data_IF_285635854814
#
_entry.id   IF_285635854814
#
_cell.length_a   1.000
_cell.length_b   1.000
_cell.length_c   1.000
_cell.angle_alpha   90.00
_cell.angle_beta   90.00
_cell.angle_gamma   90.00
#
_symmetry.space_group_name_H-M   'P 1'
#
loop_
_entity.id
_entity.type
_entity.pdbx_description
1 polymer ?
#
# COMPACT_ATOMS: atom_id res chain seq x y z
N UNK A 1 27.11 -18.88 -19.43
CA UNK A 1 28.50 -19.17 -18.78
C UNK A 1 28.66 -19.04 -17.32
N UNK A 2 28.60 -19.79 -16.40
CA UNK A 2 28.96 -19.68 -15.22
C UNK A 2 30.04 -19.18 -14.70
N UNK A 3 30.46 -17.76 -13.71
CA UNK A 3 31.11 -17.28 -13.39
C UNK A 3 32.08 -18.87 -12.65
N UNK A 4 33.37 -18.50 -12.89
CA UNK A 4 33.97 -19.71 -12.54
C UNK A 4 34.64 -19.69 -10.99
N UNK A 5 34.51 -21.22 -9.95
CA UNK A 5 34.86 -20.34 -8.64
C UNK A 5 35.24 -19.75 -8.22
N UNK A 6 36.84 -19.87 -8.77
CA UNK A 6 37.44 -18.93 -8.32
C UNK A 6 37.28 -17.67 -8.42
N UNK A 7 36.49 -17.12 -9.46
CA UNK A 7 35.78 -15.50 -9.47
C UNK A 7 34.97 -15.61 -8.22
N UNK A 8 33.74 -16.24 -8.18
CA UNK A 8 32.68 -16.23 -6.99
C UNK A 8 33.89 -15.95 -5.86
N UNK A 9 34.68 -16.98 -5.45
CA UNK A 9 35.32 -17.16 -4.11
C UNK A 9 36.28 -15.35 -4.03
N UNK A 10 37.07 -15.11 -5.34
CA UNK A 10 37.29 -13.73 -5.07
C UNK A 10 36.55 -12.75 -4.72
N UNK A 11 35.45 -12.31 -5.10
CA UNK A 11 34.18 -11.57 -5.02
C UNK A 11 33.75 -11.58 -3.67
N UNK A 12 33.84 -13.10 -3.07
CA UNK A 12 33.27 -13.62 -1.56
C UNK A 12 34.07 -12.67 -0.79
N UNK A 13 35.35 -12.80 -0.73
CA UNK A 13 36.62 -12.60 -0.29
C UNK A 13 36.84 -10.70 0.10
N UNK A 14 36.34 -9.93 -1.33
CA UNK A 14 36.29 -8.60 -1.57
C UNK A 14 34.72 -8.15 -0.73
N UNK A 15 33.88 -8.61 -0.90
CA UNK A 15 32.48 -8.61 0.19
C UNK A 15 32.80 -8.37 1.39
N UNK A 16 33.16 -9.44 1.82
CA UNK A 16 33.82 -9.94 4.09
C UNK A 16 34.47 -9.07 3.73
N UNK A 17 35.53 -8.77 3.55
CA UNK A 17 36.30 -7.59 3.67
C UNK A 17 35.87 -6.40 3.89
N UNK A 18 34.99 -6.27 2.45
CA UNK A 18 33.77 -4.95 2.94
C UNK A 18 32.91 -4.48 3.93
N UNK A 19 32.21 -5.68 3.85
CA UNK A 19 31.56 -5.88 5.37
C UNK A 19 31.96 -5.75 6.55
N UNK A 20 33.22 -6.13 6.57
CA UNK A 20 34.60 -6.01 8.17
C UNK A 20 34.67 -4.22 8.04
N UNK A 21 35.02 -4.23 7.25
CA UNK A 21 35.24 -2.87 7.14
C UNK A 21 34.35 -1.46 7.51
N UNK A 22 32.63 -1.86 6.74
CA UNK A 22 31.61 -1.42 7.38
C UNK A 22 31.49 -1.07 8.77
N UNK A 23 31.65 -2.63 9.01
CA UNK A 23 31.33 -2.95 10.98
C UNK A 23 32.14 -2.28 11.96
N UNK A 24 33.50 -2.11 11.22
CA UNK A 24 34.35 -0.74 12.35
C UNK A 24 34.40 0.38 12.30
N UNK A 25 33.15 0.80 11.08
CA UNK A 25 32.91 2.30 11.21
C UNK A 25 31.99 2.67 12.45
N UNK A 26 32.30 4.15 13.07
CA UNK A 26 31.67 4.39 13.81
C UNK A 26 30.11 5.17 13.73
N UNK A 27 28.82 4.74 14.14
CA UNK A 27 27.27 5.20 13.21
C UNK A 27 27.06 6.24 14.29
N UNK A 28 26.05 6.94 14.09
CA UNK A 28 25.71 8.01 14.91
C UNK A 28 24.11 7.10 15.28
N UNK A 29 23.47 6.88 16.58
CA UNK A 29 22.22 5.99 17.06
C UNK A 29 21.27 7.08 16.75
N UNK A 30 20.71 7.18 15.67
CA UNK A 30 19.17 7.78 15.77
C UNK A 30 17.74 7.48 16.76
N UNK A 31 18.13 6.30 16.69
CA UNK A 31 16.79 5.41 17.53
C UNK A 31 17.28 4.38 18.30
N UNK A 32 16.54 4.47 19.65
CA UNK A 32 17.56 3.32 20.51
C UNK A 32 16.04 2.55 20.88
N UNK A 33 16.50 1.04 20.62
CA UNK A 33 14.99 0.07 21.41
C UNK A 33 15.21 -0.41 22.46
N UNK A 34 14.54 -0.32 23.28
CA UNK A 34 14.92 -0.25 25.12
C UNK A 34 13.57 -1.68 25.27
N UNK A 35 14.11 -2.93 25.97
CA UNK A 35 13.31 -4.05 26.40
C UNK A 35 13.02 -4.24 27.68
N UNK A 36 11.91 -3.96 28.64
CA UNK A 36 11.53 -4.45 29.58
C UNK A 36 11.37 -5.80 30.17
N UNK A 37 11.38 -6.31 31.41
CA UNK A 37 11.03 -7.22 31.62
C UNK A 37 9.61 -7.84 31.79
N UNK A 38 9.04 -7.12 32.24
CA UNK A 38 7.48 -6.74 32.49
C UNK A 38 6.90 -5.83 31.33
N UNK A 39 5.89 -6.41 30.95
CA UNK A 39 4.76 -5.31 30.20
C UNK A 39 4.18 -4.16 30.61
N UNK A 40 4.17 -4.31 32.00
CA UNK A 40 3.45 -3.34 32.85
C UNK A 40 4.65 -2.60 33.15
N UNK A 41 5.50 -2.53 33.08
CA UNK A 41 7.00 -1.97 33.26
C UNK A 41 6.73 -0.47 31.64
N UNK A 42 7.13 -1.67 30.69
CA UNK A 42 7.15 -0.88 29.57
C UNK A 42 5.82 -0.23 29.78
N UNK A 43 4.45 -0.50 29.88
CA UNK A 43 3.32 0.66 29.78
C UNK A 43 3.91 1.24 30.36
N UNK A 44 4.17 1.67 31.89
CA UNK A 44 4.18 2.71 32.46
C UNK A 44 5.48 3.85 32.34
N UNK A 45 6.52 3.12 31.23
CA UNK A 45 7.27 3.99 30.83
C UNK A 45 6.71 5.22 29.75
N UNK A 46 5.72 4.21 28.51
CA UNK A 46 5.16 4.49 27.69
C UNK A 46 4.12 5.76 28.16
N UNK A 47 3.28 5.58 29.41
CA UNK A 47 2.38 6.54 29.95
C UNK A 47 3.38 7.77 30.65
N UNK A 48 4.17 7.24 31.08
CA UNK A 48 5.28 8.48 31.90
C UNK A 48 6.32 9.65 30.93
N UNK A 49 6.19 8.65 29.28
CA UNK A 49 7.03 9.80 28.85
C UNK A 49 5.83 9.60 27.68
N UNK A 50 4.79 9.98 27.49
CA UNK A 50 3.79 9.93 26.50
C UNK A 50 3.70 11.65 26.12
N UNK A 51 4.62 12.52 25.30
CA UNK A 51 4.74 13.50 24.94
C UNK A 51 4.31 13.27 23.58
N UNK A 52 3.07 14.74 23.33
CA UNK A 52 2.88 14.84 21.92
C UNK A 52 4.14 15.56 21.17
N UNK A 53 4.26 15.17 19.81
CA UNK A 53 5.30 14.81 19.00
C UNK A 53 5.89 16.58 18.52
N UNK A 54 4.92 17.47 18.63
CA UNK A 54 5.49 18.84 18.89
C UNK A 54 5.97 19.54 19.91
N UNK A 55 5.65 18.90 20.85
CA UNK A 55 6.42 18.93 22.48
C UNK A 55 7.69 18.48 22.49
N UNK A 56 7.82 17.44 21.93
CA UNK A 56 9.35 17.02 21.53
C UNK A 56 10.08 17.33 20.20
N UNK A 57 9.42 17.77 18.84
CA UNK A 57 10.32 18.70 18.37
C UNK A 57 11.18 19.95 18.53
N UNK A 58 9.73 20.45 19.52
CA UNK A 58 10.27 21.57 19.99
C UNK A 58 11.16 22.07 21.24
N UNK A 59 11.43 20.77 21.78
CA UNK A 59 12.12 20.18 23.01
C UNK A 59 11.61 21.10 24.54
N UNK A 60 9.99 20.88 24.37
CA UNK A 60 9.42 21.76 25.64
C UNK A 60 9.71 21.23 26.63
N UNK A 61 10.61 21.05 27.44
CA UNK A 61 10.77 20.97 28.49
C UNK A 61 9.12 20.70 29.90
N UNK A 62 9.19 22.01 29.69
CA UNK A 62 7.30 21.98 30.53
C UNK A 62 6.51 21.07 30.54
N UNK A 63 6.30 20.65 29.35
CA UNK A 63 5.37 19.35 28.70
C UNK A 63 5.55 18.07 29.76
N UNK A 64 6.53 17.94 30.56
CA UNK A 64 6.36 16.51 31.26
C UNK A 64 6.98 17.46 32.56
N UNK A 65 6.09 16.51 33.48
CA UNK A 65 5.70 17.24 35.08
C UNK A 65 6.82 16.48 36.00
N UNK A 66 7.72 15.51 35.87
CA UNK A 66 9.08 15.28 36.73
C UNK A 66 10.55 15.53 35.24
N UNK A 67 10.71 16.06 35.87
CA UNK A 67 12.41 16.63 35.27
C UNK A 67 13.11 15.29 35.55
N UNK A 68 13.10 14.41 36.19
CA UNK A 68 13.68 12.78 36.42
C UNK A 68 13.27 11.99 35.03
N UNK A 69 12.48 12.49 33.94
CA UNK A 69 11.81 12.37 33.02
C UNK A 69 13.07 12.46 32.48
N UNK A 70 13.72 14.13 32.00
CA UNK A 70 14.50 14.44 30.82
C UNK A 70 15.47 13.77 30.95
N UNK A 71 16.31 13.24 29.29
CA UNK A 71 17.07 12.55 29.33
C UNK A 71 18.06 13.61 28.91
N UNK A 72 19.38 13.68 30.23
CA UNK A 72 20.54 14.32 30.55
C UNK A 72 20.04 15.86 31.21
N UNK A 73 18.58 15.67 31.82
CA UNK A 73 17.84 16.67 32.49
C UNK A 73 17.73 18.28 31.54
N UNK A 74 17.92 17.91 29.86
CA UNK A 74 18.08 18.87 29.06
C UNK A 74 16.36 18.49 28.43
N UNK A 75 16.80 17.26 27.52
CA UNK A 75 15.83 16.92 26.73
C UNK A 75 15.11 15.92 26.40
N UNK A 76 13.98 16.14 25.81
CA UNK A 76 12.45 15.70 25.51
C UNK A 76 12.87 13.78 24.58
N UNK A 77 12.52 13.34 24.78
CA UNK A 77 12.62 11.80 23.92
C UNK A 77 11.39 11.80 23.35
N UNK A 78 11.23 11.45 21.61
CA UNK A 78 10.37 10.49 20.97
C UNK A 78 10.03 8.92 21.96
N UNK A 79 9.47 8.72 22.77
CA UNK A 79 9.22 7.29 23.19
C UNK A 79 7.96 6.92 22.69
N UNK A 80 8.23 5.70 22.17
CA UNK A 80 6.91 5.31 21.48
C UNK A 80 6.71 3.92 21.63
N UNK A 81 6.00 3.06 21.59
CA UNK A 81 5.50 1.51 21.29
C UNK A 81 6.37 1.34 19.97
N UNK A 82 7.33 -0.17 20.25
CA UNK A 82 8.60 -0.52 18.96
C UNK A 82 7.48 -1.51 18.69
N UNK A 83 7.26 -1.10 17.30
CA UNK A 83 6.70 -2.82 15.98
C UNK A 83 7.61 -3.55 16.14
N UNK A 84 6.86 -4.94 16.07
CA UNK A 84 7.83 -6.13 15.91
C UNK A 84 8.71 -5.76 14.71
N UNK A 85 9.56 -6.62 15.10
CA UNK A 85 10.81 -6.65 14.56
C UNK A 85 10.68 -6.68 12.67
N UNK A 86 9.90 -7.70 12.32
CA UNK A 86 9.93 -7.94 10.75
C UNK A 86 8.85 -6.80 10.32
N UNK A 87 7.93 -5.50 10.67
CA UNK A 87 7.71 -4.61 10.34
C UNK A 87 8.16 -3.78 10.54
N UNK A 88 9.47 -3.61 11.36
CA UNK A 88 10.63 -2.10 11.25
C UNK A 88 11.10 -2.56 10.02
N UNK A 89 11.25 -1.16 9.01
CA UNK A 89 12.09 -1.45 7.98
C UNK A 89 13.88 -0.72 8.63
N UNK A 90 14.47 -1.46 8.30
CA UNK A 90 15.63 -0.95 9.21
C UNK A 90 16.54 0.17 8.22
N UNK A 91 16.67 -0.44 6.37
CA UNK A 91 17.18 0.49 5.60
C UNK A 91 16.83 2.16 5.64
N UNK A 92 15.30 2.09 6.47
CA UNK A 92 14.40 4.10 6.41
C UNK A 92 14.29 4.60 7.65
N UNK A 93 15.23 4.01 8.54
CA UNK A 93 15.45 4.50 9.78
C UNK A 93 16.09 5.52 9.73
N UNK A 94 16.90 5.67 10.02
CA UNK A 94 17.83 6.93 9.54
C UNK A 94 17.08 8.01 8.95
N UNK A 95 16.34 8.36 8.27
CA UNK A 95 15.57 9.37 7.61
C UNK A 95 15.08 10.38 8.11
N UNK A 96 15.63 11.55 7.75
CA UNK A 96 14.93 12.92 8.47
C UNK A 96 13.52 13.00 7.99
N UNK A 97 13.02 13.77 9.26
CA UNK A 97 11.69 13.92 8.91
C UNK A 97 11.45 15.22 7.57
N UNK A 98 12.26 15.97 7.56
CA UNK A 98 12.27 17.00 6.31
C UNK A 98 12.67 16.38 4.86
N UNK A 99 13.81 15.09 5.26
CA UNK A 99 13.74 14.21 3.89
C UNK A 99 12.25 13.53 3.14
N UNK A 100 12.29 12.82 4.42
CA UNK A 100 10.70 11.97 4.07
C UNK A 100 9.43 13.05 4.09
N UNK A 101 8.91 14.16 3.87
CA UNK A 101 8.20 15.28 3.64
C UNK A 101 8.71 15.49 2.22
N UNK A 102 9.58 15.77 2.08
CA UNK A 102 10.32 16.49 0.72
C UNK A 102 9.64 14.52 -0.53
N UNK A 103 10.27 13.61 0.26
CA UNK A 103 9.92 12.32 -0.76
C UNK A 103 8.29 12.50 -0.97
N UNK A 104 7.48 12.10 0.00
CA UNK A 104 6.31 12.04 0.37
C UNK A 104 5.68 13.65 -0.47
N UNK A 105 5.87 14.72 -0.71
CA UNK A 105 5.47 15.59 -1.47
C UNK A 105 5.47 15.24 -2.84
N UNK A 106 6.70 14.80 -3.20
CA UNK A 106 7.25 14.50 -4.34
C UNK A 106 6.18 13.71 -5.16
N UNK A 107 6.13 12.20 -4.55
CA UNK A 107 5.17 10.90 -4.95
C UNK A 107 4.14 11.47 -5.21
N UNK A 108 3.58 12.50 -4.00
CA UNK A 108 1.86 12.85 -3.90
C UNK A 108 1.35 13.44 -5.38
N UNK A 109 3.07 14.38 -5.41
CA UNK A 109 2.30 15.51 -6.94
C UNK A 109 2.42 13.99 -8.23
N UNK A 110 3.26 13.43 -8.33
CA UNK A 110 3.81 12.57 -9.27
C UNK A 110 2.44 11.92 -9.42
N UNK A 111 1.82 10.90 -8.19
CA UNK A 111 0.34 10.62 -8.21
C UNK A 111 -0.67 11.83 -8.35
N UNK A 112 -0.91 12.49 -8.24
CA UNK A 112 -1.73 13.80 -8.95
C UNK A 112 -1.81 13.86 -10.54
N UNK A 113 -0.31 14.03 -10.84
CA UNK A 113 -0.03 13.93 -12.67
C UNK A 113 -0.87 12.68 -13.02
N UNK A 114 -0.56 11.46 -11.99
CA UNK A 114 -0.68 10.69 -13.26
C UNK A 114 -2.34 10.42 -13.07
N UNK A 115 -2.69 10.76 -11.91
CA UNK A 115 -4.81 10.71 -12.30
C UNK A 115 -5.35 11.71 -12.68
N UNK A 116 -3.80 12.74 -13.46
CA UNK A 116 -4.35 13.87 -13.76
C UNK A 116 -4.55 13.52 -15.74
N UNK A 117 -3.24 13.03 -16.05
CA UNK A 117 -2.83 12.10 -17.46
C UNK A 117 -3.66 11.06 -17.74
N UNK A 118 -4.12 10.41 -16.77
CA UNK A 118 -5.15 9.30 -17.23
C UNK A 118 -6.53 9.89 -17.38
N UNK A 119 -7.05 10.54 -16.61
CA UNK A 119 -8.06 11.58 -16.68
C UNK A 119 -8.20 12.00 -18.18
N UNK A 120 -7.14 12.77 -18.45
CA UNK A 120 -7.09 13.52 -20.13
C UNK A 120 -6.78 12.44 -20.73
N UNK A 121 -6.54 11.30 -20.90
CA UNK A 121 -6.28 10.00 -21.94
C UNK A 121 -7.61 9.77 -22.10
N UNK A 122 -8.58 9.30 -20.99
CA UNK A 122 -9.94 8.54 -20.80
C UNK A 122 -10.82 9.45 -21.62
N UNK A 123 -10.17 10.67 -21.51
CA UNK A 123 -11.21 12.16 -22.21
C UNK A 123 -10.98 11.81 -24.14
N UNK A 124 -9.92 11.52 -24.37
CA UNK A 124 -9.15 11.44 -25.89
C UNK A 124 -10.19 10.59 -26.05
N UNK A 125 -9.52 9.17 -25.73
CA UNK A 125 -10.19 7.96 -25.86
C UNK A 125 -11.72 7.86 -26.02
N UNK A 126 -12.46 8.56 -25.19
CA UNK A 126 -13.47 8.81 -25.42
C UNK A 126 -14.31 9.31 -26.59
N UNK A 127 -13.78 10.64 -26.72
CA UNK A 127 -14.08 11.33 -28.19
C UNK A 127 -14.04 10.49 -29.26
N UNK A 128 -13.36 9.19 -29.29
CA UNK A 128 -13.45 8.40 -30.35
C UNK A 128 -14.32 7.67 -30.34
N UNK A 129 -14.69 6.78 -29.14
CA UNK A 129 -15.80 5.86 -28.94
C UNK A 129 -16.12 5.24 -27.33
N UNK A 130 -16.85 5.32 -26.74
CA UNK A 130 -17.05 5.11 -25.49
C UNK A 130 -16.07 3.98 -24.67
N UNK A 131 -15.97 3.06 -25.81
CA UNK A 131 -15.70 1.31 -25.42
C UNK A 131 -14.37 1.78 -24.71
N UNK A 132 -13.72 2.49 -26.17
CA UNK A 132 -11.85 2.91 -26.05
C UNK A 132 -12.25 3.58 -24.51
N UNK A 133 -12.60 4.69 -23.99
CA UNK A 133 -13.31 5.15 -22.61
C UNK A 133 -12.56 4.14 -21.72
N UNK A 134 -13.34 3.15 -21.53
CA UNK A 134 -13.65 2.20 -20.58
C UNK A 134 -12.19 1.38 -20.69
N UNK A 135 -12.00 1.01 -21.75
CA UNK A 135 -10.66 0.38 -21.40
C UNK A 135 -9.60 1.38 -21.25
N UNK A 136 -9.04 2.27 -21.34
CA UNK A 136 -8.61 3.06 -20.80
C UNK A 136 -8.70 3.49 -19.44
N UNK A 137 -9.50 3.25 -18.66
CA UNK A 137 -9.81 3.62 -17.21
C UNK A 137 -9.96 1.95 -16.86
N UNK A 138 -9.99 0.96 -18.07
CA UNK A 138 -9.76 -0.38 -16.70
C UNK A 138 -8.23 -0.54 -17.03
N UNK A 139 -7.43 -0.47 -18.20
CA UNK A 139 -6.03 -0.42 -18.31
C UNK A 139 -4.85 0.45 -17.11
N UNK A 140 -5.57 1.68 -17.08
CA UNK A 140 -5.34 2.59 -15.84
C UNK A 140 -5.22 1.68 -14.62
N UNK A 141 -6.52 1.46 -13.82
CA UNK A 141 -7.12 1.06 -12.70
C UNK A 141 -5.58 -0.27 -12.37
N UNK A 142 -5.54 -1.49 -13.39
CA UNK A 142 -5.00 -2.19 -13.80
C UNK A 142 -3.08 -1.87 -13.60
N UNK A 143 -2.70 -1.04 -14.22
CA UNK A 143 -1.34 -0.69 -14.30
C UNK A 143 -0.56 0.27 -13.14
N UNK A 144 -1.49 1.03 -12.37
CA UNK A 144 -1.84 2.38 -11.72
C UNK A 144 -1.22 1.64 -10.41
N UNK A 145 -1.53 0.46 -9.75
CA UNK A 145 -0.53 -0.50 -8.66
C UNK A 145 0.41 -0.71 -9.00
N UNK A 146 1.06 -1.25 -9.91
CA UNK A 146 2.62 -1.23 -10.23
C UNK A 146 3.45 0.14 -9.84
N UNK A 147 3.00 0.94 -11.46
CA UNK A 147 3.40 2.55 -10.86
C UNK A 147 3.65 2.84 -9.25
N UNK A 148 2.18 2.83 -8.70
CA UNK A 148 2.30 3.38 -7.29
C UNK A 148 3.24 2.50 -6.10
N UNK A 149 3.77 1.32 -6.67
CA UNK A 149 4.30 0.52 -5.54
C UNK A 149 5.99 1.47 -5.89
N UNK A 150 6.29 2.00 -7.42
CA UNK A 150 7.79 2.20 -7.48
C UNK A 150 7.71 3.14 -6.91
N UNK A 151 6.98 4.16 -6.77
CA UNK A 151 6.98 5.16 -6.31
C UNK A 151 7.04 5.45 -5.16
N UNK A 152 6.70 4.23 -3.88
CA UNK A 152 6.40 4.10 -2.25
C UNK A 152 8.06 3.69 -2.47
N UNK A 153 8.28 2.72 -3.37
CA UNK A 153 10.30 2.20 -3.40
C UNK A 153 11.16 3.47 -3.07
N UNK A 154 10.62 4.49 -3.94
CA UNK A 154 11.57 5.97 -3.23
C UNK A 154 11.04 6.58 -2.01
N UNK A 155 10.34 6.51 -1.34
CA UNK A 155 9.40 6.38 -0.11
C UNK A 155 10.50 5.87 1.16
N UNK A 156 10.92 6.89 2.16
CA UNK A 156 11.50 6.54 3.13
C UNK A 156 10.20 6.02 4.47
N UNK A 157 9.63 4.51 4.69
CA UNK A 157 9.18 4.52 6.11
C UNK A 157 9.71 4.02 6.99
N UNK A 158 9.56 4.75 7.96
CA UNK A 158 9.88 3.87 9.37
C UNK A 158 9.34 2.33 9.81
N UNK A 159 8.03 1.77 8.77
CA UNK A 159 7.94 0.40 8.82
C UNK A 159 6.52 0.26 7.88
N UNK A 160 6.72 -0.77 8.19
CA UNK A 160 5.93 -1.34 6.52
C UNK A 160 4.20 -0.71 6.92
N UNK A 161 3.65 -0.68 7.54
CA UNK A 161 2.44 -0.12 8.08
C UNK A 161 1.79 1.31 7.33
N UNK A 162 3.35 1.91 7.86
CA UNK A 162 3.49 3.59 7.26
C UNK A 162 3.54 3.33 5.46
N UNK A 163 4.30 2.26 4.88
CA UNK A 163 4.69 2.86 3.27
C UNK A 163 2.91 1.68 3.55
N UNK A 164 2.12 1.01 3.51
CA UNK A 164 1.22 0.42 2.93
C UNK A 164 0.57 1.50 3.24
N UNK A 165 0.25 2.51 4.23
CA UNK A 165 -0.57 3.56 4.50
C UNK A 165 -0.60 4.43 2.89
N UNK A 166 0.87 4.39 2.87
CA UNK A 166 0.81 5.49 1.69
C UNK A 166 0.54 4.91 0.50
N UNK A 167 0.84 3.62 0.33
CA UNK A 167 1.05 2.84 -0.86
C UNK A 167 -1.07 3.01 -1.32
N UNK A 168 -1.98 2.45 -0.10
CA UNK A 168 -3.22 3.00 0.07
C UNK A 168 -3.93 3.88 -0.05
N UNK A 169 -3.41 5.39 0.22
CA UNK A 169 -4.01 6.35 -0.06
C UNK A 169 -3.47 7.06 -1.16
N UNK A 170 -2.44 6.29 -2.22
CA UNK A 170 -2.49 7.27 -3.53
C UNK A 170 -3.24 6.12 -4.21
N UNK A 171 -3.30 4.69 -4.45
CA UNK A 171 -4.05 3.74 -5.30
C UNK A 171 -5.72 3.73 -5.01
N UNK A 172 -5.69 4.51 -3.37
CA UNK A 172 -7.41 4.82 -3.07
C UNK A 172 -7.73 6.18 -4.19
N UNK A 173 -7.39 7.18 -3.82
CA UNK A 173 -7.27 8.33 -4.92
C UNK A 173 -7.14 8.52 -6.08
N UNK A 174 -6.19 7.49 -6.79
CA UNK A 174 -6.24 7.00 -8.24
C UNK A 174 -7.70 6.67 -8.44
N UNK A 175 -8.18 5.09 -7.86
CA UNK A 175 -9.07 4.57 -8.53
C UNK A 175 -10.71 5.33 -8.51
N UNK A 176 -10.23 5.91 -7.23
CA UNK A 176 -11.60 6.86 -7.06
C UNK A 176 -11.99 8.08 -8.10
N UNK A 177 -11.10 8.95 -8.33
CA UNK A 177 -10.83 9.94 -9.21
C UNK A 177 -10.92 8.72 -10.61
N UNK A 178 -10.74 8.37 -10.64
CA UNK A 178 -10.82 7.94 -12.30
C UNK A 178 -11.75 6.86 -12.57
N UNK A 179 -12.48 6.45 -11.57
CA UNK A 179 -13.33 5.20 -11.87
C UNK A 179 -14.86 5.85 -11.85
N UNK A 180 -14.65 6.83 -10.55
CA UNK A 180 -16.25 7.61 -10.78
C UNK A 180 -16.01 8.87 -10.74
N UNK A 181 -15.31 9.84 -10.46
CA UNK A 181 -15.67 11.05 -10.99
C UNK A 181 -15.02 11.38 -12.09
N UNK A 182 -14.00 10.84 -12.91
CA UNK A 182 -13.61 11.04 -14.50
C UNK A 182 -15.08 10.41 -15.37
N UNK A 183 -15.48 9.57 -14.80
CA UNK A 183 -16.12 8.67 -15.74
C UNK A 183 -17.82 9.42 -15.37
N UNK A 184 -17.91 10.20 -14.22
CA UNK A 184 -19.61 11.18 -14.27
C UNK A 184 -19.53 12.28 -14.93
N UNK A 185 -17.79 13.22 -15.01
CA UNK A 185 -17.64 14.35 -15.64
C UNK A 185 -17.66 14.28 -17.13
N UNK A 186 -17.04 13.11 -17.83
CA UNK A 186 -16.90 12.57 -19.09
C UNK A 186 -18.15 12.57 -19.71
N UNK A 187 -19.09 11.84 -18.51
CA UNK A 187 -20.00 11.05 -19.42
C UNK A 187 -21.81 12.21 -19.52
N UNK A 188 -21.71 12.83 -20.46
CA UNK A 188 -22.82 13.59 -20.58
C UNK A 188 -23.98 13.32 -20.34
N UNK A 189 -25.02 14.38 -19.51
CA UNK A 189 -26.17 13.58 -18.71
C UNK A 189 -27.28 13.09 -19.77
N UNK A 190 -27.28 13.00 -20.67
CA UNK A 190 -28.06 13.11 -21.82
C UNK A 190 -27.92 11.72 -22.50
N UNK A 191 -26.75 10.81 -21.91
CA UNK A 191 -26.17 10.10 -22.64
C UNK A 191 -26.57 8.85 -21.49
N UNK A 192 -27.06 9.33 -20.27
CA UNK A 192 -27.31 8.13 -19.21
C UNK A 192 -28.60 7.62 -19.01
N UNK A 193 -29.40 7.86 -20.53
CA UNK A 193 -30.62 7.39 -20.42
C UNK A 193 -31.83 6.90 -21.65
N UNK A 194 -30.47 7.19 -22.59
CA UNK A 194 -31.16 6.96 -24.14
C UNK A 194 -30.89 5.22 -24.49
N UNK A 195 -31.38 4.71 -25.66
CA UNK A 195 -30.92 3.32 -26.13
C UNK A 195 -30.28 3.43 -27.21
N UNK A 196 -28.98 2.51 -26.34
CA UNK A 196 -27.47 2.30 -27.36
C UNK A 196 -26.98 1.56 -26.21
N UNK A 197 -25.83 1.15 -26.65
CA UNK A 197 -24.35 0.25 -26.23
C UNK A 197 -23.57 1.56 -25.20
N UNK A 198 -24.28 2.70 -24.64
CA UNK A 198 -23.75 3.56 -24.37
C UNK A 198 -23.97 4.19 -22.94
N UNK A 199 -24.89 3.67 -22.41
CA UNK A 199 -25.12 3.53 -21.44
C UNK A 199 -24.56 3.73 -20.06
N UNK A 200 -24.89 5.17 -18.84
CA UNK A 200 -23.81 5.11 -17.89
C UNK A 200 -24.14 3.79 -16.99
N UNK A 201 -25.20 3.13 -16.51
CA UNK A 201 -25.72 2.18 -16.16
C UNK A 201 -25.11 1.31 -16.51
N UNK A 202 -25.01 0.44 -17.95
CA UNK A 202 -24.85 -0.54 -18.66
C UNK A 202 -22.84 -0.46 -18.13
N UNK A 203 -22.23 0.92 -18.18
CA UNK A 203 -21.00 0.82 -17.81
C UNK A 203 -20.38 0.59 -16.76
N UNK A 204 -21.27 1.37 -15.05
CA UNK A 204 -21.45 1.03 -13.42
C UNK A 204 -21.39 -0.55 -13.71
N UNK A 205 -23.05 -1.20 -14.20
CA UNK A 205 -22.95 -3.14 -13.97
C UNK A 205 -21.80 -3.74 -14.33
N UNK A 206 -21.23 -2.96 -16.10
CA UNK A 206 -20.32 -3.91 -16.14
C UNK A 206 -18.54 -3.80 -15.16
N UNK A 207 -18.43 -2.40 -14.84
CA UNK A 207 -17.82 -2.28 -13.61
C UNK A 207 -17.89 -3.16 -12.26
N UNK A 208 -19.16 -3.37 -12.00
CA UNK A 208 -19.52 -4.40 -10.63
C UNK A 208 -19.29 -5.79 -10.90
N UNK A 209 -19.81 -6.03 -12.05
CA UNK A 209 -19.45 -7.58 -13.04
C UNK A 209 -18.36 -7.41 -13.21
N UNK A 210 -17.65 -6.69 -13.77
CA UNK A 210 -15.52 -7.51 -13.43
C UNK A 210 -14.77 -7.82 -12.19
N UNK A 211 -15.45 -6.79 -11.39
CA UNK A 211 -14.90 -6.74 -9.87
C UNK A 211 -15.38 -8.11 -9.20
N UNK A 212 -16.38 -8.76 -9.52
CA UNK A 212 -17.06 -10.11 -8.41
C UNK A 212 -16.51 -11.27 -9.42
N UNK A 213 -16.47 -11.23 -10.52
CA UNK A 213 -15.94 -12.19 -11.37
C UNK A 213 -14.67 -11.90 -11.60
N UNK A 214 -14.09 -11.04 -12.47
CA UNK A 214 -12.92 -11.15 -12.90
C UNK A 214 -12.09 -10.95 -12.34
N UNK A 215 -11.85 -9.97 -11.29
CA UNK A 215 -10.79 -9.94 -10.14
C UNK A 215 -10.79 -11.28 -9.49
N UNK A 216 -11.80 -12.02 -8.72
CA UNK A 216 -11.60 -12.94 -7.95
C UNK A 216 -11.19 -13.89 -9.11
N UNK A 217 -12.21 -14.17 -9.90
CA UNK A 217 -11.20 -15.60 -10.75
C UNK A 217 -10.19 -15.08 -11.14
N UNK A 218 -9.25 -14.20 -11.46
CA UNK A 218 -7.78 -14.08 -11.61
C UNK A 218 -7.43 -13.93 -9.96
N UNK A 219 -7.70 -13.97 -9.32
CA UNK A 219 -7.01 -13.88 -8.10
C UNK A 219 -6.67 -15.64 -7.75
N UNK A 220 -7.95 -16.62 -7.65
CA UNK A 220 -8.01 -17.71 -7.44
C UNK A 220 -7.19 -19.01 -7.86
N UNK A 221 -7.10 -18.07 -9.73
CA UNK A 221 -6.26 -19.22 -10.51
C UNK A 221 -4.69 -18.37 -10.48
N UNK A 222 -4.36 -17.90 -9.79
CA UNK A 222 -3.00 -17.16 -9.42
C UNK A 222 -1.90 -17.87 -10.31
N UNK A 223 -2.30 -16.84 -11.92
CA UNK A 223 -1.70 -17.24 -12.53
C UNK A 223 -0.20 -17.43 -13.24
N UNK A 224 0.67 -15.92 -11.91
CA UNK A 224 1.80 -15.61 -11.97
C UNK A 224 2.44 -16.62 -11.06
N UNK A 225 1.84 -16.98 -10.17
CA UNK A 225 2.38 -18.03 -8.68
C UNK A 225 2.68 -19.64 -9.66
N UNK A 226 1.41 -19.86 -10.60
CA UNK A 226 1.71 -21.32 -11.52
C UNK A 226 2.65 -20.73 -12.68
N UNK A 227 3.41 -20.21 -12.94
CA UNK A 227 3.99 -19.73 -14.02
C UNK A 227 5.41 -19.93 -13.01
N UNK A 228 5.68 -19.11 -11.66
CA UNK A 228 6.76 -19.24 -10.70
C UNK A 228 6.98 -20.83 -10.29
N UNK A 229 6.53 -21.57 -9.83
CA UNK A 229 5.96 -22.83 -9.22
C UNK A 229 6.45 -23.91 -10.79
N UNK A 230 5.56 -23.95 -11.82
CA UNK A 230 5.66 -24.85 -12.53
C UNK A 230 6.61 -24.76 -13.34
N UNK A 231 7.21 -23.51 -14.15
CA UNK A 231 8.20 -23.24 -15.38
C UNK A 231 9.50 -22.39 -14.47
N UNK A 232 9.29 -21.59 -14.26
CA UNK A 232 10.29 -21.40 -13.42
C UNK A 232 11.33 -22.13 -12.21
N UNK A 233 10.31 -22.22 -11.42
CA UNK A 233 11.04 -23.10 -10.15
C UNK A 233 11.92 -23.91 -10.53
N UNK A 234 11.67 -25.38 -11.43
CA UNK A 234 12.42 -26.43 -11.76
C UNK A 234 13.71 -25.95 -12.80
N UNK A 235 13.78 -24.43 -12.90
CA UNK A 235 14.95 -24.15 -14.39
C UNK A 235 15.57 -23.51 -13.51
N UNK A 236 15.27 -23.29 -12.00
CA UNK A 236 16.62 -22.09 -10.92
C UNK A 236 17.65 -23.50 -10.36
N UNK A 237 18.59 -22.77 -10.40
CA UNK A 237 20.32 -23.39 -11.08
C UNK A 237 20.65 -23.41 -9.57
N UNK A 238 19.78 -23.07 -8.28
CA UNK A 238 20.07 -23.11 -6.90
C UNK A 238 19.02 -23.73 -6.15
N UNK A 239 19.16 -24.57 -5.00
CA UNK A 239 17.87 -25.07 -4.44
C UNK A 239 17.41 -23.92 -3.99
N UNK A 240 17.99 -22.80 -2.81
CA UNK A 240 17.40 -21.17 -2.32
C UNK A 240 16.68 -20.40 -3.06
N UNK A 241 17.07 -20.46 -5.01
CA UNK A 241 16.12 -20.14 -5.86
C UNK A 241 15.10 -20.36 -6.00
N UNK A 242 15.02 -21.97 -6.18
CA UNK A 242 13.91 -22.50 -6.80
C UNK A 242 13.10 -22.51 -5.15
N UNK A 243 13.55 -22.66 -3.87
CA UNK A 243 12.59 -22.16 -2.41
C UNK A 243 12.08 -20.50 -2.84
N UNK A 244 12.73 -20.03 -3.11
CA UNK A 244 12.32 -18.81 -3.36
C UNK A 244 11.14 -18.64 -4.59
N UNK A 245 10.76 -18.93 -5.36
CA UNK A 245 10.00 -19.43 -6.81
C UNK A 245 8.71 -20.11 -6.17
N UNK A 246 9.36 -21.13 -5.10
CA UNK A 246 7.97 -21.85 -4.39
C UNK A 246 6.95 -21.34 -3.46
N UNK A 247 8.05 -19.91 -2.91
CA UNK A 247 6.81 -18.94 -2.31
C UNK A 247 5.45 -18.64 -2.70
N UNK A 248 4.52 -18.25 -1.54
CA UNK A 248 2.67 -17.70 -1.65
C UNK A 248 3.21 -16.94 -2.32
N UNK A 249 2.22 -15.93 -3.27
CA UNK A 249 2.04 -14.63 -4.01
C UNK A 249 2.51 -13.64 -3.04
N UNK A 250 3.11 -12.94 -3.05
CA UNK A 250 3.13 -11.83 -2.00
C UNK A 250 2.08 -10.27 -1.98
N UNK A 251 1.03 -9.95 -1.49
CA UNK A 251 -0.07 -9.76 -1.34
C UNK A 251 0.48 -8.11 -0.66
N UNK A 252 -0.65 -7.20 -0.52
CA UNK A 252 -0.17 -5.69 -0.28
C UNK A 252 -1.99 -5.42 0.65
N UNK A 253 -1.92 -5.23 1.66
CA UNK A 253 -2.98 -4.86 2.33
C UNK A 253 -3.37 -3.77 1.68
N UNK A 254 -2.82 -2.79 0.97
CA UNK A 254 -3.57 -1.43 0.58
C UNK A 254 -3.90 -1.78 -0.54
N UNK A 255 -3.94 -3.16 -1.33
CA UNK A 255 -4.28 -2.82 -2.39
C UNK A 255 -5.33 -3.57 -2.04
N UNK A 256 -5.73 -4.89 -1.08
CA UNK A 256 -7.02 -5.26 -0.65
C UNK A 256 -7.87 -4.04 -0.19
N UNK A 257 -7.37 -3.59 0.93
CA UNK A 257 -8.45 -2.74 1.10
C UNK A 257 -9.08 -0.98 0.48
N UNK A 258 -8.05 -0.87 -0.97
CA UNK A 258 -8.21 -0.01 -1.63
C UNK A 258 -9.72 -1.01 -2.52
N UNK A 259 -9.60 -2.10 -2.83
CA UNK A 259 -10.33 -2.80 -3.80
C UNK A 259 -11.67 -2.93 -3.28
N UNK A 260 -11.57 -3.19 -2.11
CA UNK A 260 -13.28 -3.00 -0.94
C UNK A 260 -13.67 -1.22 -0.72
N UNK A 261 -12.98 -0.20 -0.54
CA UNK A 261 -13.05 0.85 -0.49
C UNK A 261 -13.81 1.94 -2.17
N UNK A 262 -13.19 1.28 -3.05
CA UNK A 262 -13.34 1.61 -4.01
C UNK A 262 -15.09 1.40 -4.37
N UNK A 263 -15.22 0.06 -4.52
CA UNK A 263 -16.43 -0.97 -4.92
C UNK A 263 -17.45 0.21 -3.95
N UNK A 264 -17.52 0.22 -2.50
CA UNK A 264 -18.42 0.95 -1.33
C UNK A 264 -18.29 2.76 -2.15
N UNK A 265 -17.01 3.06 -1.97
CA UNK A 265 -17.68 4.27 -3.15
C UNK A 265 -17.92 4.48 -4.31
N UNK A 266 -17.52 3.45 -4.83
CA UNK A 266 -19.02 3.19 -6.63
C UNK A 266 -20.87 2.84 -6.18
N UNK A 267 -20.44 1.91 -5.16
CA UNK A 267 -22.19 2.08 -4.35
C UNK A 267 -22.72 2.88 -4.41
N UNK A 268 -22.11 4.02 -3.28
CA UNK A 268 -22.83 5.12 -2.36
C UNK A 268 -22.74 6.02 -3.56
N UNK A 269 -21.96 6.43 -4.68
CA UNK A 269 -21.58 7.32 -5.67
C UNK A 269 -22.76 6.96 -6.50
N UNK A 270 -22.68 6.18 -6.88
CA UNK A 270 -24.24 6.05 -8.23
C UNK A 270 -25.37 5.33 -7.40
N UNK A 271 -25.71 5.22 -6.08
CA UNK A 271 -27.13 5.10 -5.56
C UNK A 271 -28.49 5.45 -5.90
N UNK A 272 -27.90 7.25 -5.80
CA UNK A 272 -29.28 7.81 -6.68
C UNK A 272 -29.64 7.68 -7.65
N UNK A 273 -28.60 6.91 -8.93
CA UNK A 273 -28.94 6.97 -10.12
C UNK A 273 -29.54 5.31 -10.25
N UNK A 274 -28.58 4.49 -9.25
CA UNK A 274 -28.69 3.08 -9.93
C UNK A 274 -28.73 1.91 -8.49
N UNK A 275 -29.67 2.22 -7.64
CA UNK A 275 -30.21 1.75 -6.27
C UNK A 275 -29.66 0.26 -6.34
N UNK A 276 -29.81 -0.38 -7.70
CA UNK A 276 -29.13 -1.71 -7.77
C UNK A 276 -27.58 -2.06 -7.26
N UNK A 277 -26.40 -0.85 -7.58
CA UNK A 277 -25.87 -0.85 -6.79
C UNK A 277 -25.50 -1.47 -6.08
N UNK A 278 -26.18 -1.17 -4.72
CA UNK A 278 -26.10 -1.49 -3.48
C UNK A 278 -26.08 -2.67 -3.34
N UNK A 279 -26.94 -3.69 -3.74
CA UNK A 279 -26.77 -5.21 -3.96
C UNK A 279 -25.71 -5.79 -4.74
N UNK A 280 -25.42 -5.21 -5.81
CA UNK A 280 -24.05 -6.18 -6.51
C UNK A 280 -22.93 -5.48 -5.20
N UNK A 281 -22.78 -4.30 -4.66
CA UNK A 281 -22.23 -4.19 -3.56
C UNK A 281 -21.89 -5.02 -3.04
N UNK A 282 -22.79 -5.73 -1.96
CA UNK A 282 -23.37 -6.64 -1.12
C UNK A 282 -22.78 -7.85 -2.04
N UNK A 283 -23.02 -8.37 -3.01
CA UNK A 283 -22.55 -9.22 -3.43
C UNK A 283 -20.88 -9.51 -3.60
N UNK A 284 -20.60 -8.33 -4.09
CA UNK A 284 -19.19 -8.45 -4.78
C UNK A 284 -18.32 -8.26 -3.12
N UNK A 285 -18.90 -7.74 -2.07
CA UNK A 285 -18.35 -7.80 -0.86
C UNK A 285 -18.10 -9.60 -0.17
N UNK A 286 -19.05 -10.06 -0.73
CA UNK A 286 -19.32 -11.48 0.02
C UNK A 286 -18.61 -12.64 -0.78
N UNK A 287 -18.09 -11.95 -2.27
CA UNK A 287 -17.28 -13.30 -2.86
C UNK A 287 -16.02 -12.78 -2.86
N UNK A 288 -15.44 -11.39 -2.41
CA UNK A 288 -14.23 -10.96 -2.27
C UNK A 288 -13.47 -11.09 -0.86
N UNK A 289 -14.51 -11.86 -0.16
CA UNK A 289 -14.43 -12.36 1.93
C UNK A 289 -13.89 -14.09 1.09
N UNK A 290 -14.52 -14.71 0.67
CA UNK A 290 -14.49 -15.51 0.11
C UNK A 290 -13.41 -16.15 -0.45
N UNK A 291 -13.11 -15.23 -1.20
CA UNK A 291 -12.22 -15.34 -2.59
C UNK A 291 -10.46 -15.26 -1.48
N UNK A 292 -10.73 -14.13 -0.63
CA UNK A 292 -9.47 -13.74 0.04
C UNK A 292 -9.02 -14.47 1.25
N UNK A 293 -10.13 -15.16 1.96
CA UNK A 293 -10.13 -15.85 3.24
C UNK A 293 -9.39 -17.09 2.12
N UNK A 294 -9.94 -18.09 1.00
CA UNK A 294 -9.13 -18.95 0.02
C UNK A 294 -7.59 -18.70 0.21
N UNK A 295 -7.11 -17.03 -0.49
CA UNK A 295 -6.34 -16.91 -0.89
C UNK A 295 -5.51 -16.77 0.23
N UNK A 296 -5.63 -16.01 1.53
CA UNK A 296 -5.00 -16.07 2.78
C UNK A 296 -4.53 -17.68 3.21
N UNK A 297 -5.26 -18.87 3.21
CA UNK A 297 -5.18 -19.99 3.98
C UNK A 297 -4.34 -20.43 2.27
N UNK A 298 -4.16 -20.46 1.12
CA UNK A 298 -3.61 -21.57 0.36
C UNK A 298 -2.91 -20.82 -0.79
N UNK A 299 -2.59 -19.48 -1.47
CA UNK A 299 -1.80 -18.88 -2.43
C UNK A 299 -1.05 -18.01 -1.44
N UNK A 300 -1.30 -17.28 -1.32
CA UNK A 300 -0.74 -15.97 -0.18
C UNK A 300 0.34 -16.60 0.52
N UNK A 301 1.75 -15.55 0.52
CA UNK A 301 2.38 -15.83 1.85
C UNK A 301 2.12 -15.45 2.98
N UNK A 302 2.82 -15.76 3.93
CA UNK A 302 2.85 -14.36 5.25
C UNK A 302 3.01 -13.33 4.80
N UNK A 303 2.13 -12.04 5.46
CA UNK A 303 2.33 -10.51 5.20
C UNK A 303 3.07 -10.47 6.85
N UNK A 304 3.99 -9.64 6.73
CA UNK A 304 4.50 -8.27 7.91
C UNK A 304 3.32 -8.47 8.78
N UNK A 305 3.77 -8.60 10.39
CA UNK A 305 2.69 -8.42 11.29
C UNK A 305 2.33 -6.66 11.15
N UNK A 306 1.47 -6.13 10.54
CA UNK A 306 0.87 -5.08 9.85
C UNK A 306 -0.14 -4.99 11.36
N UNK A 307 0.36 -3.51 11.64
CA UNK A 307 -0.76 -3.32 13.02
C UNK A 307 -1.95 -2.67 12.75
N UNK A 308 -2.79 -2.43 13.35
CA UNK A 308 -4.02 -1.80 12.89
C UNK A 308 -4.28 -0.37 12.07
N UNK A 309 -3.16 -0.07 11.55
CA UNK A 309 -2.81 1.61 10.95
C UNK A 309 -3.30 1.79 10.11
N UNK A 310 -3.45 1.24 8.87
CA UNK A 310 -5.06 1.06 7.25
C UNK A 310 -6.28 1.31 7.98
N UNK A 311 -6.31 0.06 9.03
CA UNK A 311 -8.29 -0.06 9.21
C UNK A 311 -8.47 1.17 9.89
N UNK A 312 -7.61 1.94 10.66
CA UNK A 312 -7.99 2.99 11.67
C UNK A 312 -7.49 4.26 10.56
N UNK A 313 -6.86 4.61 9.51
CA UNK A 313 -7.05 5.39 8.51
C UNK A 313 -8.42 5.28 7.52
N UNK A 314 -8.67 3.88 7.14
CA UNK A 314 -9.83 3.80 6.28
C UNK A 314 -10.69 3.96 6.96
N UNK A 315 -10.99 3.61 8.28
CA UNK A 315 -12.37 4.47 8.92
C UNK A 315 -12.31 5.93 9.54
N UNK A 316 -11.23 6.49 9.24
CA UNK A 316 -10.98 7.87 9.70
C UNK A 316 -11.45 8.81 8.94
N UNK A 317 -10.95 8.17 7.84
CA UNK A 317 -10.95 9.77 6.34
C UNK A 317 -11.42 8.99 5.33
N UNK A 318 -11.37 7.18 5.09
CA UNK A 318 -12.58 7.10 4.08
C UNK A 318 -14.04 6.79 3.84
N UNK A 319 -14.50 5.86 5.42
CA UNK A 319 -15.66 6.22 5.25
C UNK A 319 -16.27 7.30 5.39
N UNK A 320 -15.75 8.35 6.33
CA UNK A 320 -16.68 9.56 6.36
C UNK A 320 -16.59 10.39 4.93
N UNK A 321 -15.57 10.31 3.51
CA UNK A 321 -15.68 10.69 2.78
C UNK A 321 -16.50 10.07 2.11
N UNK A 322 -16.73 8.94 1.66
CA UNK A 322 -17.76 8.00 1.00
C UNK A 322 -19.30 8.06 1.61
N UNK A 323 -19.38 8.65 2.66
CA UNK A 323 -20.94 8.94 3.72
C UNK A 323 -21.68 10.02 3.27
N UNK A 324 -20.78 11.00 3.29
CA UNK A 324 -20.67 12.38 3.77
C UNK A 324 -21.13 13.00 1.49
#
# INVERSE_FOLDING_TARGET
LSAGVPEVYGRLVVLNAKVQGLAQQNYPASNVFVTFETEAAQRQVLSAFSVGYYHVARNNSSAIEDRSHLFRGEKILNVQEAKEPSAVRWQDLNEKLKGRIKQLTLTTVATLCAVALVAFLVHLCRNRSAAFGAFAIAAGNALFPMFAKLLVMAESHSSEGSKQASLYFKIALFRWVNTAIVTTVISPFTSQLSVGSHHLIESIYLQFFAEIVTTNVVQLADPMGHVQRHFLAPRANTQEAMYMLMQGAPYELAERYTNMTKILFLALWYCPIYPAALFLCSVALLVNFFADRFSLMRTWKPAPRMGTTISALSRKYFFSVAVA
#
